data_IF_192614106522
#
_entry.id   IF_192614106522
#
_cell.length_a   1.000
_cell.length_b   1.000
_cell.length_c   1.000
_cell.angle_alpha   90.00
_cell.angle_beta   90.00
_cell.angle_gamma   90.00
#
_symmetry.space_group_name_H-M   'P 1'
#
loop_
_entity.id
_entity.type
_entity.pdbx_description
1 polymer ?
#
# COMPACT_ATOMS: atom_id res chain seq x y z
N UNK A 1 -6.91 0.02 2.21
CA UNK A 1 -5.50 -0.24 3.11
C UNK A 1 -5.79 0.72 3.80
N UNK A 2 -4.53 0.36 5.09
CA UNK A 2 -4.59 1.19 6.69
C UNK A 2 -3.08 1.28 6.78
N UNK A 3 -2.68 2.44 7.54
CA UNK A 3 -1.80 2.65 7.98
C UNK A 3 -2.36 2.75 9.73
N UNK A 4 -1.13 2.00 10.48
CA UNK A 4 -1.58 2.30 12.01
C UNK A 4 -0.19 2.53 12.84
N UNK A 5 -0.56 3.23 13.66
CA UNK A 5 0.91 3.74 14.63
C UNK A 5 0.57 4.94 15.21
N UNK A 6 1.55 5.36 16.20
CA UNK A 6 1.48 6.84 16.79
C UNK A 6 1.75 7.73 15.86
N UNK A 7 1.56 9.04 15.94
CA UNK A 7 1.61 10.05 15.69
C UNK A 7 2.76 10.50 15.63
N UNK A 8 3.91 10.51 14.25
CA UNK A 8 5.29 10.76 14.68
C UNK A 8 5.85 10.48 13.17
N UNK A 9 6.65 10.97 12.87
CA UNK A 9 7.56 10.88 11.34
C UNK A 9 7.41 10.18 10.53
N UNK A 10 7.45 8.98 11.09
CA UNK A 10 7.74 7.74 10.56
C UNK A 10 6.22 7.54 9.60
N UNK A 11 5.25 7.87 10.81
CA UNK A 11 3.72 7.29 10.37
C UNK A 11 3.94 8.55 9.33
N UNK A 12 3.92 9.54 9.20
CA UNK A 12 3.42 10.83 8.37
C UNK A 12 4.19 10.52 7.15
N UNK A 13 5.67 9.79 7.18
CA UNK A 13 6.34 9.94 5.94
C UNK A 13 5.73 8.77 5.40
N UNK A 14 5.29 7.36 6.01
CA UNK A 14 4.56 6.54 5.23
C UNK A 14 3.12 6.46 4.14
N UNK A 15 2.35 7.73 5.11
CA UNK A 15 1.37 7.79 4.85
C UNK A 15 1.36 8.74 3.37
N UNK A 16 2.26 9.68 3.35
CA UNK A 16 2.84 10.71 2.50
C UNK A 16 3.21 9.85 1.28
N UNK A 17 4.30 8.85 1.60
CA UNK A 17 4.62 8.12 0.55
C UNK A 17 3.07 7.72 -0.17
N UNK A 18 2.31 6.54 0.18
CA UNK A 18 1.38 6.14 0.12
C UNK A 18 0.74 7.75 -0.52
N UNK A 19 0.21 8.43 -0.25
CA UNK A 19 -0.50 9.31 -1.14
C UNK A 19 0.00 9.42 -2.41
N UNK A 20 1.53 10.02 -2.49
CA UNK A 20 1.94 10.46 -3.28
C UNK A 20 2.12 8.91 -4.87
N UNK A 21 2.24 8.07 -4.59
CA UNK A 21 2.44 6.60 -5.68
C UNK A 21 0.54 6.28 -5.54
N UNK A 22 -0.23 6.90 -4.58
CA UNK A 22 -1.67 6.43 -4.89
C UNK A 22 -2.04 5.90 -6.24
N UNK A 23 -2.24 7.08 -7.07
CA UNK A 23 -2.88 7.03 -8.72
C UNK A 23 -1.68 5.81 -9.30
N UNK A 24 -0.63 5.83 -8.93
CA UNK A 24 0.35 4.66 -9.95
C UNK A 24 -0.02 3.18 -9.64
N UNK A 25 -0.44 3.54 -7.84
CA UNK A 25 -0.73 1.98 -7.51
C UNK A 25 -1.90 1.29 -8.09
N UNK A 26 -3.19 2.62 -8.36
CA UNK A 26 -4.49 1.97 -8.29
C UNK A 26 -4.65 1.79 -9.58
N UNK A 27 -3.83 2.44 -10.73
CA UNK A 27 -3.45 2.09 -12.29
C UNK A 27 -2.93 0.93 -12.56
N UNK A 28 -2.25 0.47 -11.31
CA UNK A 28 -1.22 -0.80 -12.38
C UNK A 28 -2.37 -2.01 -11.13
N UNK A 29 -2.77 -1.78 -10.02
CA UNK A 29 -3.90 -2.76 -9.71
C UNK A 29 -5.16 -3.09 -9.70
N UNK A 30 -5.79 -1.61 -10.72
CA UNK A 30 -6.98 -2.09 -11.66
C UNK A 30 -8.29 -1.89 -10.68
N UNK A 31 -8.01 -1.20 -8.98
CA UNK A 31 -8.81 -1.29 -8.28
C UNK A 31 -8.61 0.18 -7.27
N UNK A 32 -9.54 0.97 -6.58
CA UNK A 32 -9.69 1.93 -5.89
C UNK A 32 -8.80 1.60 -4.82
N UNK A 33 -7.95 2.18 -4.60
CA UNK A 33 -7.15 2.14 -3.28
C UNK A 33 -7.37 3.54 -2.20
N UNK A 34 -8.67 2.32 -1.30
CA UNK A 34 -8.97 3.93 0.18
C UNK A 34 -7.51 3.50 1.17
N UNK A 35 -7.16 4.51 1.42
CA UNK A 35 -6.21 4.89 2.78
C UNK A 35 -6.66 5.47 3.50
N UNK A 36 -6.70 4.91 5.15
CA UNK A 36 -7.31 4.87 5.98
C UNK A 36 -6.29 4.96 7.49
N UNK A 37 -5.67 6.28 8.04
CA UNK A 37 -5.15 6.53 9.00
C UNK A 37 -5.52 5.99 10.46
N UNK A 38 -4.91 4.93 11.19
CA UNK A 38 -5.67 4.63 12.67
C UNK A 38 -4.47 5.05 13.33
N UNK A 39 -5.16 5.34 14.85
CA UNK A 39 -4.16 6.21 15.79
C UNK A 39 -3.57 4.39 16.18
N UNK A 40 -2.61 4.65 16.71
CA UNK A 40 -2.31 3.05 17.50
C UNK A 40 -0.94 3.35 18.57
N UNK A 41 -0.43 2.13 18.95
CA UNK A 41 0.68 2.40 20.20
C UNK A 41 1.98 2.42 19.84
N UNK A 42 1.97 2.35 18.66
CA UNK A 42 3.39 1.45 17.94
C UNK A 42 4.07 2.49 17.91
N UNK A 43 5.68 2.50 17.75
CA UNK A 43 6.37 3.84 17.61
C UNK A 43 6.73 3.39 15.84
N UNK A 44 6.56 2.61 15.66
CA UNK A 44 6.82 1.77 13.84
C UNK A 44 5.69 2.16 13.42
N UNK A 45 5.21 2.43 12.01
CA UNK A 45 3.93 2.55 11.65
C UNK A 45 3.23 0.93 11.28
N UNK A 46 2.28 0.31 11.62
CA UNK A 46 2.10 -0.34 10.70
C UNK A 46 1.03 -0.54 9.07
N UNK A 47 2.09 -0.95 8.26
CA UNK A 47 0.87 -1.21 6.96
C UNK A 47 0.57 -2.20 6.87
N UNK A 48 -1.59 -2.42 6.65
CA UNK A 48 -2.05 -3.04 6.54
C UNK A 48 -2.77 -3.34 5.29
N UNK A 49 -2.95 -4.03 4.34
CA UNK A 49 -3.58 -4.15 2.97
C UNK A 49 -4.30 -5.82 3.56
N UNK A 50 -5.76 -5.33 2.75
CA UNK A 50 -7.18 -6.08 2.91
C UNK A 50 -6.80 -6.80 4.31
N UNK A 51 -6.79 -6.49 5.40
CA UNK A 51 -6.87 -6.59 6.65
C UNK A 51 -5.85 -7.68 7.28
N UNK A 52 -4.63 -7.41 6.24
CA UNK A 52 -3.29 -8.80 6.69
C UNK A 52 -1.91 -7.64 7.09
N UNK A 53 -1.26 -7.67 7.94
CA UNK A 53 -0.29 -7.22 7.90
C UNK A 53 0.85 -7.43 7.33
N UNK A 54 1.46 -6.22 6.39
CA UNK A 54 2.36 -6.49 5.23
C UNK A 54 3.38 -6.19 5.50
N UNK A 55 4.11 -5.43 6.85
CA UNK A 55 5.05 -4.46 7.45
C UNK A 55 4.91 -3.95 8.46
N UNK A 56 5.94 -3.05 9.23
CA UNK A 56 6.22 -2.18 9.90
C UNK A 56 7.33 -1.45 9.76
N UNK A 57 6.86 -0.23 9.89
CA UNK A 57 8.16 1.10 10.32
C UNK A 57 7.93 1.69 8.13
N UNK A 58 9.18 2.18 8.16
CA UNK A 58 9.17 3.04 7.30
C UNK A 58 10.26 1.55 6.18
N UNK A 59 10.22 1.56 4.99
CA UNK A 59 10.99 1.35 4.19
C UNK A 59 12.28 1.97 3.59
N UNK A 60 13.27 2.00 3.48
CA UNK A 60 14.50 2.87 3.05
C UNK A 60 14.49 3.78 1.97
N UNK A 61 13.46 3.11 1.05
CA UNK A 61 13.41 4.29 -0.35
C UNK A 61 12.10 4.14 -0.67
N UNK A 62 11.19 5.16 -1.44
CA UNK A 62 9.89 5.32 -1.72
C UNK A 62 9.69 3.79 -2.88
N UNK A 63 10.04 3.46 -3.86
CA UNK A 63 10.36 2.95 -4.78
C UNK A 63 9.94 1.29 -4.12
N UNK A 64 10.86 1.15 -3.43
CA UNK A 64 10.28 -0.49 -2.38
C UNK A 64 9.06 -0.44 -1.88
N UNK A 65 8.10 0.95 -1.12
CA UNK A 65 6.67 0.36 -0.67
C UNK A 65 6.02 0.39 -1.93
N UNK A 66 6.38 0.36 -3.03
CA UNK A 66 5.16 0.42 -4.35
C UNK A 66 5.40 -1.21 -4.26
N UNK A 67 6.56 -2.25 -4.68
CA UNK A 67 6.76 -2.97 -4.82
C UNK A 67 6.08 -4.08 -3.77
N UNK A 68 6.09 -3.45 -1.89
CA UNK A 68 5.88 -4.17 -0.92
C UNK A 68 4.29 -4.23 -1.24
N UNK A 69 3.82 -3.11 -1.78
CA UNK A 69 2.38 -3.24 -1.59
C UNK A 69 1.77 -3.51 -2.76
N UNK A 70 2.72 -3.73 -3.72
CA UNK A 70 1.85 -4.64 -5.25
C UNK A 70 2.06 -6.30 -5.36
N UNK A 71 3.17 -6.18 -4.31
CA UNK A 71 3.53 -7.86 -3.83
C UNK A 71 2.12 -8.47 -3.06
N UNK A 72 1.89 -7.69 -1.66
CA UNK A 72 1.28 -7.72 -1.11
C UNK A 72 -0.53 -8.13 -1.49
N UNK A 73 -0.89 -7.35 -2.49
CA UNK A 73 -1.72 -7.39 -3.38
C UNK A 73 -2.11 -8.34 -4.09
N UNK A 74 -0.64 -8.97 -4.61
CA UNK A 74 -0.93 -10.12 -5.65
C UNK A 74 -1.12 -11.51 -5.12
N UNK A 75 -0.19 -11.28 -3.62
CA UNK A 75 -0.44 -12.40 -2.84
C UNK A 75 -1.63 -13.03 -2.19
N UNK A 76 -2.52 -11.73 -1.67
CA UNK A 76 -3.75 -11.87 -1.20
C UNK A 76 -4.84 -12.34 -2.06
N UNK A 77 -4.45 -11.50 -3.63
CA UNK A 77 -5.85 -11.35 -4.39
C UNK A 77 -5.45 -12.26 -5.35
N UNK A 78 -4.43 -12.88 -5.83
CA UNK A 78 -3.68 -13.36 -6.82
C UNK A 78 -3.43 -12.79 -8.14
N UNK A 79 -3.30 -13.23 -9.25
CA UNK A 79 -2.28 -12.55 -10.79
C UNK A 79 -2.78 -11.56 -11.24
N UNK A 80 -4.30 -11.85 -11.50
CA UNK A 80 -5.57 -11.31 -12.18
C UNK A 80 -6.07 -10.01 -11.46
N UNK A 81 -5.25 -9.46 -11.07
CA UNK A 81 -5.14 -8.46 -9.65
C UNK A 81 -4.71 -6.48 -10.63
N UNK A 82 -3.61 -7.15 -11.99
CA UNK A 82 -2.85 -6.27 -12.95
C UNK A 82 -3.57 -5.82 -13.72
N UNK A 83 -3.55 -4.68 -14.45
CA UNK A 83 -4.09 -3.89 -15.82
C UNK A 83 -2.56 -4.28 -16.67
N UNK A 84 -3.44 -3.94 -17.91
CA UNK A 84 -2.95 -3.30 -19.32
C UNK A 84 -2.27 -2.15 -19.34
N UNK A 85 -1.59 -1.68 -19.93
CA UNK A 85 -1.64 -0.06 -20.42
C UNK A 85 -2.44 0.95 -20.30
N UNK A 86 -3.51 0.28 -20.84
CA UNK A 86 -4.77 0.73 -20.94
C UNK A 86 -5.67 0.50 -19.69
N UNK A 87 -5.22 0.28 -18.55
CA UNK A 87 -6.16 0.24 -17.42
C UNK A 87 -7.08 -1.31 -17.57
N UNK A 88 -6.93 -2.03 -17.88
CA UNK A 88 -7.78 -3.10 -18.75
C UNK A 88 -6.96 -4.39 -17.81
N UNK A 89 -7.85 -5.37 -16.80
CA UNK A 89 -7.42 -6.03 -16.39
C UNK A 89 -7.29 -7.47 -16.91
N UNK A 90 -6.31 -7.51 -16.96
CA UNK A 90 -5.73 -8.54 -17.84
C UNK A 90 -6.47 -10.39 -17.62
N UNK A 91 -7.19 -10.20 -18.54
CA UNK A 91 -8.31 -11.80 -18.77
C UNK A 91 -7.16 -13.14 -18.51
N UNK A 92 -7.54 -13.92 -18.02
CA UNK A 92 -6.62 -15.15 -17.90
C UNK A 92 -7.10 -15.94 -18.49
#
# INVERSE_FOLDING_TARGET
>A
MKVRGRDNYLRYTLVSWLLEVKDLLERELCDNIRLEVEEGENELPELIVDGHLVGAGLPGEEGYLIEVVKKAVMDLRGPSSRCDERGERLAE
#
